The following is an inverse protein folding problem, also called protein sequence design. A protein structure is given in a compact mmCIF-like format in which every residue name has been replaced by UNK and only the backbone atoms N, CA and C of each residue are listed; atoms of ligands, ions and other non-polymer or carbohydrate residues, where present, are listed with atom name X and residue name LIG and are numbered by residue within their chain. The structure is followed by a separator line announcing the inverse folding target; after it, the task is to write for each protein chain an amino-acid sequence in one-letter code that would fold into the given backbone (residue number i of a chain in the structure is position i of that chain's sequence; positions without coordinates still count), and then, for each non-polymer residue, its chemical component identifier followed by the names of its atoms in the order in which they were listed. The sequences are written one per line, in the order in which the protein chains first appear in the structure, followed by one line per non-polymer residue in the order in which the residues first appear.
data_IF_873669943685
#
_entry.id   IF_873669943685
#
_cell.length_a   1.000
_cell.length_b   1.000
_cell.length_c   1.000
_cell.angle_alpha   90.00
_cell.angle_beta   90.00
_cell.angle_gamma   90.00
#
_symmetry.space_group_name_H-M   'P 1'
#
loop_
_entity.id
_entity.type
_entity.pdbx_description
1 polymer ?
#
# COMPACT_ATOMS: atom_id res chain seq x y z
N UNK A 1 -16.36 -22.19 17.19
CA UNK A 1 -15.09 -22.91 16.30
C UNK A 1 -14.30 -24.13 16.44
N UNK A 2 -13.54 -23.78 18.21
CA UNK A 2 -12.63 -24.55 18.48
C UNK A 2 -13.29 -26.10 18.82
N UNK A 3 -14.67 -26.09 19.22
CA UNK A 3 -15.28 -27.40 20.10
C UNK A 3 -15.92 -27.62 18.78
N UNK A 4 -16.71 -27.04 17.82
CA UNK A 4 -17.27 -27.69 16.74
C UNK A 4 -16.19 -28.47 16.05
N UNK A 5 -14.94 -28.20 15.64
CA UNK A 5 -13.90 -28.68 15.32
C UNK A 5 -13.27 -30.08 15.93
N UNK A 6 -13.21 -30.16 17.17
CA UNK A 6 -12.92 -31.30 17.85
C UNK A 6 -13.98 -32.16 17.95
N UNK A 7 -15.58 -31.84 17.89
CA UNK A 7 -16.54 -32.66 17.80
C UNK A 7 -16.32 -32.94 16.49
N UNK A 8 -16.36 -32.56 15.51
CA UNK A 8 -16.35 -32.88 13.81
C UNK A 8 -15.18 -33.96 13.61
N UNK A 9 -13.67 -34.05 14.18
CA UNK A 9 -12.77 -34.57 14.16
C UNK A 9 -13.13 -35.85 15.42
N UNK A 10 -13.81 -35.96 16.34
CA UNK A 10 -14.37 -36.82 17.16
C UNK A 10 -14.81 -38.02 16.27
N UNK A 11 -15.94 -37.27 15.19
CA UNK A 11 -17.08 -38.25 14.70
C UNK A 11 -16.55 -38.74 13.50
N UNK A 12 -15.36 -38.22 13.05
CA UNK A 12 -15.29 -38.35 11.57
C UNK A 12 -14.68 -39.84 11.48
N UNK A 13 -14.98 -40.84 11.99
CA UNK A 13 -14.46 -41.86 11.43
C UNK A 13 -15.33 -42.69 12.03
N UNK A 14 -16.45 -41.77 12.94
CA UNK A 14 -17.63 -42.89 12.96
C UNK A 14 -18.61 -43.48 12.01
N UNK A 15 -19.86 -44.47 12.40
CA UNK A 15 -20.16 -45.03 11.35
C UNK A 15 -21.77 -44.44 11.01
N UNK A 16 -21.52 -43.74 10.14
CA UNK A 16 -22.93 -42.69 10.35
C UNK A 16 -23.93 -43.25 9.29
N UNK A 17 -23.97 -44.24 8.62
CA UNK A 17 -24.97 -45.24 7.37
C UNK A 17 -24.71 -46.38 7.59
N UNK A 18 -25.26 -47.29 7.99
CA UNK A 18 -25.16 -48.62 7.94
C UNK A 18 -26.55 -49.12 6.62
N UNK A 19 -26.24 -49.72 5.09
CA UNK A 19 -27.41 -50.14 4.40
C UNK A 19 -27.12 -51.79 4.56
N UNK A 20 -26.58 -51.94 5.53
CA UNK A 20 -26.51 -53.84 5.60
C UNK A 20 -25.54 -54.32 4.66
N UNK A 21 -25.04 -53.76 3.74
CA UNK A 21 -24.01 -54.72 2.49
C UNK A 21 -23.17 -53.34 2.92
N UNK A 22 -23.01 -52.48 2.77
CA UNK A 22 -21.96 -51.19 3.54
C UNK A 22 -22.25 -50.43 4.10
N UNK A 23 -21.02 -49.88 4.90
CA UNK A 23 -21.29 -48.91 6.03
C UNK A 23 -19.88 -47.77 5.20
N UNK A 24 -20.73 -46.32 5.63
CA UNK A 24 -20.26 -45.20 5.62
C UNK A 24 -20.12 -44.65 6.63
N UNK A 25 -18.47 -44.18 6.76
CA UNK A 25 -18.06 -42.98 7.45
C UNK A 25 -18.92 -41.73 7.26
N UNK A 26 -18.82 -40.94 8.05
CA UNK A 26 -18.70 -39.19 7.96
C UNK A 26 -17.81 -38.83 6.96
N UNK A 27 -16.98 -39.65 7.44
CA UNK A 27 -16.00 -38.56 6.02
C UNK A 27 -16.30 -39.31 4.45
N UNK A 28 -16.52 -40.39 4.45
CA UNK A 28 -16.72 -41.19 3.18
C UNK A 28 -17.99 -40.41 2.48
N UNK A 29 -19.03 -39.75 3.45
CA UNK A 29 -20.11 -39.00 2.99
C UNK A 29 -19.63 -38.01 2.55
N UNK A 30 -18.86 -37.29 3.69
CA UNK A 30 -18.47 -35.74 3.39
C UNK A 30 -17.52 -35.97 1.75
N UNK A 31 -16.74 -37.14 1.67
CA UNK A 31 -15.95 -36.86 0.53
C UNK A 31 -16.90 -37.15 -0.87
N UNK A 32 -18.18 -37.67 -0.86
CA UNK A 32 -19.37 -37.92 -1.72
C UNK A 32 -19.77 -37.09 -1.47
N UNK A 33 -20.26 -35.78 -1.20
CA UNK A 33 -20.93 -34.48 -0.75
C UNK A 33 -20.87 -34.26 -1.91
N UNK A 34 -22.28 -33.68 -2.70
CA UNK A 34 -22.24 -33.18 -3.85
C UNK A 34 -21.83 -31.45 -3.78
N UNK A 35 -20.92 -30.85 -4.30
CA UNK A 35 -20.61 -29.99 -4.75
C UNK A 35 -21.58 -28.74 -5.13
N UNK A 36 -22.42 -28.27 -3.81
CA UNK A 36 -23.25 -27.19 -4.11
C UNK A 36 -22.84 -25.98 -4.94
N UNK A 37 -23.10 -25.66 -6.29
CA UNK A 37 -22.56 -24.10 -6.54
C UNK A 37 -23.21 -22.89 -5.47
N UNK A 38 -23.03 -21.40 -6.36
CA UNK A 38 -23.44 -20.14 -5.97
C UNK A 38 -24.77 -20.51 -5.29
N UNK A 39 -25.67 -20.92 -6.12
CA UNK A 39 -27.05 -21.08 -6.53
C UNK A 39 -27.83 -21.74 -5.19
N UNK A 40 -27.00 -22.68 -4.93
CA UNK A 40 -27.86 -23.64 -3.45
C UNK A 40 -26.99 -23.10 -2.28
N UNK A 41 -25.05 -22.36 -2.22
CA UNK A 41 -25.12 -22.67 -0.64
C UNK A 41 -24.93 -21.20 -0.79
N UNK A 42 -25.04 -20.24 -1.59
CA UNK A 42 -25.07 -18.71 -1.60
C UNK A 42 -23.64 -18.48 -1.32
N UNK A 43 -22.93 -17.57 -1.58
CA UNK A 43 -21.56 -17.19 -1.62
C UNK A 43 -21.29 -15.93 -2.53
N UNK A 44 -20.30 -15.44 -3.30
CA UNK A 44 -19.93 -14.30 -3.68
C UNK A 44 -19.39 -14.42 -5.23
N UNK A 45 -20.22 -13.79 -6.24
CA UNK A 45 -19.69 -13.78 -7.44
C UNK A 45 -19.19 -11.69 -7.54
N UNK A 46 -18.04 -11.75 -7.73
CA UNK A 46 -17.25 -10.54 -8.41
C UNK A 46 -16.35 -10.68 -9.45
N UNK A 47 -16.56 -9.41 -10.15
CA UNK A 47 -15.72 -9.53 -11.18
C UNK A 47 -14.70 -8.48 -11.19
N UNK A 48 -13.61 -8.51 -11.21
CA UNK A 48 -12.17 -7.65 -11.30
C UNK A 48 -12.06 -7.48 -12.25
N UNK A 49 -11.73 -5.98 -12.58
CA UNK A 49 -10.70 -5.93 -13.87
C UNK A 49 -9.37 -5.01 -14.06
N UNK A 50 -8.15 -5.97 -14.15
CA UNK A 50 -7.18 -5.29 -14.21
C UNK A 50 -6.72 -3.74 -14.46
N UNK A 51 -6.43 -2.66 -13.87
CA UNK A 51 -6.49 -1.14 -14.76
C UNK A 51 -5.24 -1.44 -15.52
N UNK A 52 -5.77 -1.10 -17.03
CA UNK A 52 -4.78 -1.56 -18.37
C UNK A 52 -3.87 0.07 -17.82
N UNK A 53 -5.02 1.56 -17.61
CA UNK A 53 -4.14 2.57 -17.09
C UNK A 53 -2.68 2.88 -16.33
N UNK A 54 -3.06 1.56 -14.91
CA UNK A 54 -2.28 1.68 -14.21
C UNK A 54 -0.53 0.53 -14.43
N UNK A 55 -0.90 -0.26 -15.93
CA UNK A 55 0.12 -0.40 -16.38
C UNK A 55 0.44 0.33 -17.06
N UNK A 56 0.11 1.05 -18.33
CA UNK A 56 0.82 1.90 -18.60
C UNK A 56 1.45 2.93 -17.77
N UNK A 57 1.32 3.34 -16.87
CA UNK A 57 1.66 4.51 -16.52
C UNK A 57 3.15 3.41 -15.21
N UNK A 58 2.62 1.92 -15.05
CA UNK A 58 4.10 1.80 -14.44
C UNK A 58 5.18 1.21 -15.50
N UNK A 59 4.82 0.47 -16.42
CA UNK A 59 5.89 0.58 -17.32
C UNK A 59 6.28 2.00 -18.12
N UNK A 60 6.06 3.08 -18.11
CA UNK A 60 6.36 4.44 -18.51
C UNK A 60 7.27 5.06 -16.61
N UNK A 61 7.22 3.79 -15.99
CA UNK A 61 7.89 4.46 -14.86
C UNK A 61 7.41 6.06 -14.30
N UNK A 62 6.54 5.93 -14.43
CA UNK A 62 5.81 6.99 -13.86
C UNK A 62 6.13 8.19 -14.56
N UNK A 63 6.16 8.21 -16.14
CA UNK A 63 6.17 9.04 -17.22
C UNK A 63 5.53 10.53 -16.59
N UNK A 64 6.28 11.73 -16.02
CA UNK A 64 5.40 12.92 -16.22
C UNK A 64 5.73 13.81 -17.68
N UNK A 65 5.70 13.23 -19.07
CA UNK A 65 5.22 13.87 -20.20
C UNK A 65 4.15 14.15 -20.09
N UNK A 66 3.96 15.64 -20.39
CA UNK A 66 2.07 16.52 -20.71
C UNK A 66 1.57 15.37 -21.65
N UNK A 67 2.26 14.99 -22.97
CA UNK A 67 1.36 14.21 -23.49
C UNK A 67 0.61 13.06 -23.40
N UNK A 68 1.55 12.21 -22.77
CA UNK A 68 1.42 10.66 -21.82
C UNK A 68 0.76 11.00 -21.32
N UNK A 69 -0.05 12.22 -19.83
CA UNK A 69 -0.60 12.35 -18.91
C UNK A 69 -2.11 12.84 -19.77
N UNK A 70 -1.75 14.08 -20.97
CA UNK A 70 -3.23 14.19 -21.45
C UNK A 70 -3.85 13.14 -22.24
N UNK A 71 -3.21 11.99 -22.95
CA UNK A 71 -3.83 11.11 -23.65
C UNK A 71 -4.06 10.01 -22.46
N UNK A 72 -3.64 9.97 -21.33
CA UNK A 72 -4.48 9.18 -20.33
C UNK A 72 -5.44 9.64 -19.87
N UNK A 73 -5.70 10.77 -19.66
CA UNK A 73 -6.86 11.64 -19.30
C UNK A 73 -8.29 11.70 -20.33
N UNK A 74 -7.47 11.57 -21.24
CA UNK A 74 -8.39 11.75 -22.55
C UNK A 74 -9.25 10.96 -23.01
N UNK A 75 -8.31 9.19 -22.71
CA UNK A 75 -8.53 8.14 -22.69
C UNK A 75 -9.97 7.50 -21.90
N UNK A 76 -8.92 8.01 -20.40
CA UNK A 76 -10.81 7.56 -19.32
C UNK A 76 -12.16 8.29 -19.92
N UNK A 77 -11.60 9.64 -20.46
CA UNK A 77 -12.98 10.38 -20.34
C UNK A 77 -13.91 9.38 -22.06
N UNK A 78 -12.95 8.68 -22.82
CA UNK A 78 -13.61 8.20 -23.66
C UNK A 78 -13.65 7.06 -23.58
N UNK A 79 -13.28 6.75 -22.49
CA UNK A 79 -13.90 4.92 -21.82
C UNK A 79 -15.35 5.17 -21.44
N UNK A 80 -15.70 6.05 -20.61
CA UNK A 80 -16.67 6.33 -20.45
C UNK A 80 -18.28 6.17 -20.89
N UNK A 81 -17.82 6.15 -22.55
CA UNK A 81 -18.65 6.28 -23.43
C UNK A 81 -18.39 5.23 -24.74
N UNK A 82 -17.44 4.70 -24.51
CA UNK A 82 -16.80 3.53 -25.44
C UNK A 82 -16.71 2.00 -24.38
N UNK A 83 -16.80 0.81 -24.97
CA UNK A 83 -16.47 -0.32 -24.55
C UNK A 83 -15.41 -0.40 -25.57
N UNK A 84 -14.76 0.25 -26.05
CA UNK A 84 -13.12 0.03 -26.81
C UNK A 84 -12.38 -0.73 -25.49
N UNK A 85 -10.91 -1.69 -25.86
CA UNK A 85 -9.70 -1.78 -25.35
C UNK A 85 -9.23 -0.43 -25.05
N UNK A 86 -9.19 -0.51 -23.23
CA UNK A 86 -8.29 0.89 -23.07
C UNK A 86 -7.24 1.22 -23.65
N UNK A 87 -6.05 0.18 -24.07
CA UNK A 87 -5.18 0.40 -24.97
C UNK A 87 -5.40 0.62 -26.22
N UNK A 88 -6.56 0.62 -26.67
CA UNK A 88 -6.55 1.10 -28.12
C UNK A 88 -7.20 2.91 -28.02
N UNK A 89 -7.96 3.06 -26.97
CA UNK A 89 -7.89 3.98 -26.85
C UNK A 89 -7.44 4.88 -26.27
N UNK A 90 -6.20 4.63 -25.61
CA UNK A 90 -4.99 5.15 -25.06
C UNK A 90 -3.87 5.68 -26.14
N UNK A 91 -4.56 5.04 -26.87
CA UNK A 91 -2.96 4.97 -28.39
C UNK A 91 -3.62 5.84 -29.27
N UNK A 92 -4.90 5.90 -29.93
CA UNK A 92 -5.96 6.98 -30.55
C UNK A 92 -5.12 8.09 -29.90
N UNK A 93 -5.62 8.11 -28.85
CA UNK A 93 -5.87 9.69 -27.88
C UNK A 93 -4.28 10.05 -28.13
N UNK A 94 -3.60 8.98 -27.94
CA UNK A 94 -2.11 9.48 -27.82
C UNK A 94 -1.88 10.00 -28.85
N UNK A 95 -1.68 9.79 -30.08
CA UNK A 95 -1.46 10.37 -31.52
C UNK A 95 -2.35 11.76 -31.50
N UNK A 96 -3.52 11.81 -31.39
CA UNK A 96 -4.08 13.20 -31.14
C UNK A 96 -3.01 13.83 -30.40
N UNK A 97 -2.86 13.97 -29.21
CA UNK A 97 -2.47 14.20 -28.07
C UNK A 97 -0.86 14.59 -29.06
N UNK A 98 0.06 14.19 -29.19
CA UNK A 98 1.19 14.48 -29.62
C UNK A 98 1.12 15.20 -31.11
N UNK A 99 0.28 15.19 -31.45
CA UNK A 99 -0.28 15.74 -33.08
C UNK A 99 1.41 16.17 -33.95
N UNK A 100 1.57 17.56 -33.93
CA UNK A 100 3.09 17.91 -35.26
C UNK A 100 4.14 17.78 -34.24
N UNK A 101 4.14 17.16 -32.84
CA UNK A 101 5.38 17.35 -31.58
C UNK A 101 6.34 16.86 -32.20
N UNK A 102 6.59 15.75 -32.87
CA UNK A 102 7.08 14.45 -33.17
C UNK A 102 7.66 13.90 -31.73
N UNK A 103 7.10 13.74 -31.14
CA UNK A 103 7.06 12.64 -29.78
C UNK A 103 6.33 11.19 -29.86
N UNK A 104 7.27 10.31 -29.77
CA UNK A 104 6.59 8.97 -29.98
C UNK A 104 6.71 8.26 -28.36
N UNK A 105 5.88 7.61 -28.93
CA UNK A 105 5.95 6.65 -27.08
C UNK A 105 7.17 5.73 -27.19
N UNK A 106 8.27 5.54 -27.83
CA UNK A 106 9.47 5.20 -28.11
C UNK A 106 9.97 5.94 -27.26
N UNK A 107 9.84 7.02 -26.92
CA UNK A 107 10.77 8.06 -26.57
C UNK A 107 11.41 8.02 -24.67
N UNK A 108 12.38 8.19 -24.74
CA UNK A 108 13.00 7.66 -23.20
C UNK A 108 12.09 7.98 -21.82
N UNK A 109 11.65 9.40 -22.09
CA UNK A 109 10.51 10.08 -21.72
C UNK A 109 9.25 8.96 -21.26
N UNK A 110 8.62 8.29 -22.15
CA UNK A 110 7.65 7.60 -22.47
C UNK A 110 7.96 6.20 -21.67
N UNK A 111 7.99 5.46 -22.92
CA UNK A 111 7.81 3.77 -23.01
C UNK A 111 9.57 3.68 -23.27
N UNK A 112 10.41 4.24 -23.94
CA UNK A 112 11.59 3.97 -23.80
C UNK A 112 12.49 4.16 -22.58
N UNK A 113 12.14 3.48 -21.35
CA UNK A 113 12.51 3.09 -20.34
C UNK A 113 13.67 2.30 -20.31
N UNK A 114 14.61 2.17 -19.40
CA UNK A 114 15.79 1.45 -19.23
C UNK A 114 15.02 0.11 -18.42
N UNK A 115 14.11 -0.21 -18.04
CA UNK A 115 13.72 -1.55 -18.16
C UNK A 115 12.73 -2.02 -19.48
N UNK A 116 12.08 -1.67 -20.63
CA UNK A 116 11.74 -1.94 -21.63
C UNK A 116 13.16 -1.63 -22.31
N UNK A 117 13.64 -1.14 -22.20
CA UNK A 117 15.14 -0.97 -23.42
C UNK A 117 15.56 -2.23 -24.52
N UNK A 118 15.32 -3.22 -23.97
CA UNK A 118 15.51 -4.46 -24.69
C UNK A 118 14.24 -4.74 -25.63
N UNK A 119 13.27 -4.67 -25.33
CA UNK A 119 11.58 -4.19 -26.45
C UNK A 119 11.52 -3.51 -26.89
N UNK A 120 11.62 -1.94 -26.45
CA UNK A 120 11.15 -1.10 -26.41
C UNK A 120 12.03 0.38 -26.86
N UNK A 121 13.27 0.02 -28.21
CA UNK A 121 14.26 1.05 -28.50
C UNK A 121 13.30 2.15 -29.49
N UNK A 122 14.49 3.56 -29.15
CA UNK A 122 13.96 4.59 -29.64
C UNK A 122 13.92 4.43 -30.76
N UNK A 123 14.09 3.70 -32.03
CA UNK A 123 13.79 4.02 -33.41
C UNK A 123 12.50 3.05 -34.01
N UNK A 124 11.31 2.26 -32.70
CA UNK A 124 10.32 1.48 -32.83
C UNK A 124 9.68 2.87 -33.36
N UNK A 125 8.39 2.51 -34.13
CA UNK A 125 6.85 3.43 -34.36
C UNK A 125 6.21 3.01 -33.42
N UNK A 126 5.25 4.14 -33.27
CA UNK A 126 3.96 3.72 -32.29
C UNK A 126 3.22 2.45 -32.41
N UNK A 127 3.12 2.07 -33.50
CA UNK A 127 2.40 0.74 -33.82
C UNK A 127 3.33 -0.72 -33.11
N UNK A 128 4.81 -0.64 -33.65
CA UNK A 128 5.44 -1.35 -33.31
C UNK A 128 5.45 -1.65 -31.26
N UNK A 129 5.84 -0.15 -30.67
CA UNK A 129 5.38 -0.02 -29.25
C UNK A 129 4.20 -0.58 -28.89
N UNK A 130 3.06 -0.16 -29.55
CA UNK A 130 1.65 -1.03 -29.14
C UNK A 130 1.82 -2.29 -29.00
N UNK A 131 2.12 -2.79 -30.19
CA UNK A 131 2.21 -4.51 -29.83
C UNK A 131 3.08 -5.05 -28.67
N UNK A 132 4.16 -4.46 -28.46
CA UNK A 132 4.69 -4.64 -27.10
C UNK A 132 4.58 -4.51 -25.97
N UNK A 133 3.68 -3.00 -25.90
CA UNK A 133 2.18 -2.88 -25.06
C UNK A 133 1.74 -3.60 -24.29
N UNK A 134 0.50 -4.25 -25.70
CA UNK A 134 -0.08 -5.28 -25.62
C UNK A 134 0.54 -6.78 -25.12
N UNK A 135 1.53 -7.36 -25.23
CA UNK A 135 2.14 -8.28 -24.42
C UNK A 135 2.32 -8.27 -23.60
N UNK A 136 3.03 -7.17 -22.72
CA UNK A 136 3.48 -6.75 -21.46
C UNK A 136 2.09 -6.34 -20.40
N UNK A 137 0.99 -5.71 -20.86
CA UNK A 137 -0.52 -5.67 -20.49
C UNK A 137 -1.44 -7.35 -20.16
N UNK A 138 -1.20 -8.30 -21.06
CA UNK A 138 -1.29 -9.92 -20.98
C UNK A 138 -0.18 -10.49 -19.75
N UNK A 139 0.70 -9.87 -19.55
CA UNK A 139 1.51 -10.33 -18.83
C UNK A 139 1.24 -10.17 -17.73
N UNK A 140 0.97 -9.05 -17.52
CA UNK A 140 0.34 -8.10 -16.10
C UNK A 140 -0.99 -8.82 -15.72
N UNK A 141 -1.89 -9.19 -16.28
CA UNK A 141 -3.38 -9.66 -16.42
C UNK A 141 -2.90 -11.15 -16.03
N UNK A 142 -1.94 -11.96 -16.09
CA UNK A 142 -1.45 -13.34 -16.08
C UNK A 142 -0.96 -13.24 -14.72
N UNK A 143 -0.13 -12.52 -14.38
CA UNK A 143 0.41 -12.25 -13.15
C UNK A 143 -0.60 -12.06 -12.14
N UNK A 144 -1.70 -11.19 -12.80
CA UNK A 144 -3.27 -10.49 -11.57
C UNK A 144 -3.89 -11.62 -11.01
N UNK A 145 -3.82 -13.01 -12.44
CA UNK A 145 -5.03 -13.85 -12.24
C UNK A 145 -4.24 -15.05 -11.48
N UNK A 146 -2.44 -15.32 -11.47
CA UNK A 146 -2.16 -16.47 -10.76
C UNK A 146 -2.28 -16.04 -9.18
N UNK A 147 -1.89 -14.22 -8.89
CA UNK A 147 -1.63 -13.91 -7.54
C UNK A 147 -3.42 -13.77 -7.01
N UNK A 148 -4.42 -13.64 -7.86
CA UNK A 148 -5.79 -13.51 -7.10
C UNK A 148 -5.70 -15.10 -6.85
N UNK A 149 -5.85 -16.24 -7.77
CA UNK A 149 -5.64 -17.41 -7.63
C UNK A 149 -5.01 -17.82 -6.25
N UNK A 150 -3.91 -17.36 -6.13
CA UNK A 150 -2.89 -17.87 -4.75
C UNK A 150 -3.39 -17.37 -3.53
N UNK A 151 -4.07 -16.08 -3.53
CA UNK A 151 -5.09 -15.55 -2.45
C UNK A 151 -5.98 -16.65 -2.12
N UNK A 152 -6.97 -16.49 -3.09
CA UNK A 152 -8.06 -17.39 -2.74
C UNK A 152 -8.09 -18.80 -2.10
N UNK A 153 -6.91 -19.47 -3.18
CA UNK A 153 -6.53 -20.78 -2.70
C UNK A 153 -6.06 -20.78 -1.05
N UNK A 154 -5.39 -19.67 -0.42
CA UNK A 154 -4.56 -19.63 1.05
C UNK A 154 -5.93 -19.62 1.50
N UNK A 155 -7.34 -18.93 1.51
CA UNK A 155 -8.06 -18.49 2.02
C UNK A 155 -8.85 -19.55 2.46
N UNK A 156 -8.54 -20.79 1.72
CA UNK A 156 -9.42 -22.10 2.28
C UNK A 156 -11.46 -21.98 1.71
N UNK A 157 -11.72 -21.90 1.03
CA UNK A 157 -12.89 -21.29 0.61
C UNK A 157 -12.82 -22.78 -0.53
N UNK A 158 -13.63 -23.57 -0.60
CA UNK A 158 -13.89 -25.00 -1.07
C UNK A 158 -14.59 -24.75 -2.41
N UNK A 159 -13.61 -25.17 -3.52
CA UNK A 159 -14.11 -25.32 -4.44
C UNK A 159 -14.17 -23.86 -5.44
N UNK A 160 -13.08 -22.73 -5.15
CA UNK A 160 -13.40 -21.36 -6.08
C UNK A 160 -13.06 -21.53 -7.49
N UNK A 161 -14.32 -20.83 -8.08
CA UNK A 161 -13.86 -20.90 -9.23
C UNK A 161 -13.37 -19.33 -10.10
N UNK A 162 -12.46 -19.59 -10.72
CA UNK A 162 -11.71 -18.13 -10.75
C UNK A 162 -11.84 -17.98 -12.68
N UNK A 163 -12.04 -17.53 -13.20
CA UNK A 163 -11.88 -17.80 -14.87
C UNK A 163 -11.82 -16.52 -15.52
N UNK A 164 -10.95 -16.04 -16.49
CA UNK A 164 -10.73 -14.48 -17.36
C UNK A 164 -12.01 -14.46 -18.03
N UNK A 165 -11.93 -13.54 -18.42
CA UNK A 165 -13.48 -13.23 -19.17
C UNK A 165 -12.73 -12.47 -20.35
N UNK A 166 -12.47 -13.23 -21.59
CA UNK A 166 -12.28 -12.86 -22.55
C UNK A 166 -10.23 -12.30 -22.72
N UNK A 167 -10.45 -11.07 -23.16
CA UNK A 167 -9.19 -10.23 -23.36
C UNK A 167 -9.29 -8.92 -22.72
N UNK A 168 -10.33 -8.82 -22.07
CA UNK A 168 -10.91 -7.73 -21.59
C UNK A 168 -9.90 -7.01 -20.54
N UNK A 169 -9.36 -8.10 -19.75
CA UNK A 169 -8.67 -7.93 -18.31
C UNK A 169 -9.77 -7.96 -17.45
N UNK A 170 -10.80 -8.78 -17.44
CA UNK A 170 -11.62 -9.07 -16.48
C UNK A 170 -11.19 -10.44 -15.56
N UNK A 171 -11.94 -10.46 -15.02
CA UNK A 171 -11.35 -11.94 -13.73
C UNK A 171 -12.34 -11.84 -12.89
N UNK A 172 -13.33 -13.11 -13.10
CA UNK A 172 -14.28 -13.46 -12.29
C UNK A 172 -14.16 -14.60 -11.64
N UNK A 173 -15.10 -14.18 -10.33
CA UNK A 173 -14.47 -14.97 -9.21
C UNK A 173 -15.75 -15.15 -8.71
N UNK A 174 -16.15 -16.69 -8.27
CA UNK A 174 -16.80 -17.31 -7.57
C UNK A 174 -16.70 -18.18 -6.71
N UNK A 175 -17.15 -17.68 -5.07
CA UNK A 175 -17.03 -18.31 -3.59
C UNK A 175 -18.11 -19.08 -2.85
N UNK A 176 -18.33 -20.12 -3.51
CA UNK A 176 -19.39 -20.64 -3.07
C UNK A 176 -18.96 -20.98 -1.02
N UNK A 177 -20.16 -20.19 -0.63
CA UNK A 177 -20.44 -20.48 0.79
C UNK A 177 -19.76 -19.17 1.70
N UNK A 178 -18.80 -18.62 0.99
CA UNK A 178 -18.55 -17.49 1.62
C UNK A 178 -19.37 -16.95 1.88
N UNK A 179 -19.32 -16.85 3.44
CA UNK A 179 -20.45 -15.44 4.41
C UNK A 179 -19.48 -13.97 4.51
N UNK A 180 -18.47 -13.57 4.59
CA UNK A 180 -18.03 -12.31 5.12
C UNK A 180 -17.73 -11.96 3.37
N UNK A 181 -18.40 -11.07 3.19
CA UNK A 181 -18.20 -10.38 1.63
C UNK A 181 -17.21 -9.18 1.81
N UNK A 182 -16.94 -8.27 2.84
CA UNK A 182 -16.10 -7.38 3.60
C UNK A 182 -14.50 -7.87 3.54
N UNK A 183 -14.26 -9.28 3.99
CA UNK A 183 -13.33 -9.48 4.26
C UNK A 183 -12.92 -10.19 3.19
N UNK A 184 -13.69 -10.97 2.11
CA UNK A 184 -13.16 -11.52 1.07
C UNK A 184 -12.84 -10.12 -0.02
N UNK A 185 -13.80 -9.53 -0.17
CA UNK A 185 -13.30 -7.99 -1.14
C UNK A 185 -11.82 -7.40 -0.50
N UNK A 186 -11.80 -7.12 1.22
CA UNK A 186 -10.42 -6.50 1.02
C UNK A 186 -9.31 -7.55 0.57
N UNK A 187 -9.25 -9.13 0.74
CA UNK A 187 -8.72 -9.79 0.46
C UNK A 187 -7.82 -9.62 -1.34
N UNK A 188 -9.44 -9.59 -1.74
CA UNK A 188 -8.96 -9.72 -3.62
C UNK A 188 -8.60 -8.48 -3.89
N UNK A 189 -9.10 -7.30 -3.42
CA UNK A 189 -8.83 -6.25 -3.67
C UNK A 189 -7.71 -5.42 -3.37
N UNK A 190 -7.31 -5.84 -2.16
CA UNK A 190 -5.59 -5.32 -1.57
C UNK A 190 -4.79 -5.20 -2.35
N UNK A 191 -4.21 -4.23 -2.49
CA UNK A 191 -3.23 -3.72 -3.01
C UNK A 191 -1.99 -3.16 -2.32
N UNK A 192 -0.65 -4.44 -1.74
CA UNK A 192 0.35 -3.93 -1.00
C UNK A 192 1.99 -4.01 -1.50
N UNK A 193 2.21 -3.63 -1.84
CA UNK A 193 3.95 -3.92 -2.54
C UNK A 193 4.78 -4.03 -0.92
N UNK A 194 5.34 -4.99 -1.43
CA UNK A 194 6.59 -5.53 0.09
C UNK A 194 7.36 -4.98 -0.25
N UNK A 195 8.22 -4.25 0.66
CA UNK A 195 9.04 -3.41 0.76
C UNK A 195 9.89 -4.00 1.82
N UNK A 196 11.28 -3.97 1.66
CA UNK A 196 12.01 -3.95 2.88
C UNK A 196 13.27 -3.08 2.67
N UNK A 197 13.22 -2.27 4.40
CA UNK A 197 14.04 -1.19 4.59
C UNK A 197 14.99 -1.05 5.90
N UNK A 198 16.03 -0.82 5.75
CA UNK A 198 16.56 -0.08 7.15
C UNK A 198 15.63 1.04 7.73
N UNK A 199 15.84 0.66 8.85
CA UNK A 199 15.11 2.27 9.70
C UNK A 199 16.18 2.43 10.65
N UNK A 200 16.15 4.19 10.90
CA UNK A 200 17.18 4.86 11.52
C UNK A 200 16.37 4.47 13.20
N UNK A 201 17.57 4.17 14.10
CA UNK A 201 17.17 5.02 15.62
C UNK A 201 16.20 5.95 15.92
N UNK A 202 15.87 5.54 16.95
CA UNK A 202 15.39 7.30 17.81
C UNK A 202 16.44 8.09 18.14
N UNK A 203 17.56 7.75 18.45
CA UNK A 203 18.67 8.11 18.60
C UNK A 203 19.46 8.89 16.93
N UNK A 204 19.16 7.93 16.33
CA UNK A 204 20.35 8.73 15.23
C UNK A 204 19.76 10.04 13.98
N UNK A 205 17.93 9.55 14.93
CA UNK A 205 16.99 11.42 14.16
C UNK A 205 17.00 12.23 15.45
N UNK A 206 16.78 11.85 17.04
CA UNK A 206 16.70 12.76 17.75
C UNK A 206 16.86 14.08 17.26
N UNK A 207 18.09 14.52 17.79
CA UNK A 207 18.94 15.62 16.78
C UNK A 207 18.23 16.92 15.85
N UNK A 208 17.49 15.66 14.71
CA UNK A 208 17.17 16.85 13.58
C UNK A 208 15.66 17.22 14.62
N UNK A 209 14.87 16.09 15.00
CA UNK A 209 13.72 16.77 15.30
C UNK A 209 14.07 17.55 16.35
N UNK A 210 14.68 17.90 16.97
CA UNK A 210 14.85 18.90 17.92
C UNK A 210 15.04 20.47 17.35
N UNK A 211 16.13 20.15 15.81
CA UNK A 211 16.31 21.58 15.37
C UNK A 211 15.01 21.75 14.37
N UNK A 212 14.24 20.65 13.88
CA UNK A 212 12.96 20.68 13.40
C UNK A 212 12.05 21.58 13.98
N UNK A 213 12.00 21.12 15.33
CA UNK A 213 10.46 21.54 16.66
C UNK A 213 11.17 23.34 17.25
N UNK A 214 12.35 23.46 17.15
CA UNK A 214 12.78 24.73 16.90
C UNK A 214 12.28 25.50 15.65
N UNK A 215 12.62 24.81 14.45
CA UNK A 215 12.20 26.15 13.08
C UNK A 215 10.46 25.74 13.32
N UNK A 216 9.91 24.61 13.40
CA UNK A 216 8.60 24.88 13.18
C UNK A 216 7.69 26.09 14.63
N UNK A 217 8.82 25.56 15.43
CA UNK A 217 7.84 26.94 16.80
C UNK A 217 7.84 28.66 16.11
N UNK A 218 9.05 28.46 15.71
CA UNK A 218 9.27 30.19 14.82
C UNK A 218 8.00 30.61 13.75
N UNK A 219 7.74 29.41 12.78
CA UNK A 219 7.00 29.29 11.78
C UNK A 219 5.34 29.25 12.10
N UNK A 220 5.06 28.76 13.41
CA UNK A 220 3.57 29.07 13.98
C UNK A 220 3.64 29.95 14.33
N UNK A 221 4.62 31.03 15.14
CA UNK A 221 4.44 32.32 15.60
C UNK A 221 4.06 33.09 14.51
N UNK A 222 5.02 33.00 13.48
CA UNK A 222 4.88 33.91 12.44
C UNK A 222 3.58 33.69 11.69
N UNK A 223 3.08 32.82 11.64
CA UNK A 223 1.74 32.05 11.30
C UNK A 223 0.30 33.26 11.80
N UNK A 224 0.85 32.94 13.29
CA UNK A 224 0.14 33.60 14.04
C UNK A 224 -0.11 35.15 14.20
N UNK A 225 1.22 36.07 13.62
CA UNK A 225 1.44 36.92 13.45
C UNK A 225 0.74 37.85 12.10
N UNK A 226 0.70 37.40 11.50
CA UNK A 226 0.13 37.07 9.91
C UNK A 226 -1.52 37.40 10.17
N UNK A 227 -1.92 36.41 11.17
CA UNK A 227 -3.10 36.80 11.35
C UNK A 227 -4.05 37.74 11.95
N UNK A 228 -3.10 38.20 12.37
CA UNK A 228 -3.75 39.50 13.78
C UNK A 228 -3.38 40.96 12.62
N UNK A 229 -3.27 41.13 11.69
CA UNK A 229 -3.14 42.41 11.09
C UNK A 229 -4.26 42.76 10.35
N UNK A 230 -5.59 42.20 10.09
CA UNK A 230 -6.72 42.29 9.66
C UNK A 230 -8.03 42.32 10.35
N UNK A 231 -8.13 43.17 11.11
CA UNK A 231 -9.27 43.88 12.44
C UNK A 231 -8.92 44.98 12.74
N UNK A 232 -8.88 46.06 11.95
CA UNK A 232 -9.48 47.33 12.18
C UNK A 232 -10.66 47.50 12.45
N UNK A 233 -11.15 48.16 13.50
CA UNK A 233 -12.49 48.39 14.34
C UNK A 233 -13.22 47.27 14.96
N UNK A 234 -12.82 47.53 16.03
CA UNK A 234 -13.82 47.59 17.64
C UNK A 234 -12.66 47.44 18.90
N UNK A 235 -12.90 48.99 19.52
CA UNK A 235 -12.49 49.56 20.31
C UNK A 235 -12.87 49.40 21.76
N UNK A 236 -13.38 48.32 22.02
CA UNK A 236 -14.25 47.44 23.12
C UNK A 236 -13.90 46.25 23.30
N UNK A 237 -12.78 45.38 22.91
CA UNK A 237 -12.54 44.11 23.08
C UNK A 237 -11.26 44.50 23.95
N UNK A 238 -10.60 45.74 23.57
CA UNK A 238 -8.90 45.17 24.68
C UNK A 238 -9.41 45.53 25.94
N UNK A 239 -10.55 45.86 26.32
CA UNK A 239 -10.60 45.95 28.05
C UNK A 239 -10.79 44.51 28.73
N UNK A 240 -11.72 43.67 27.73
CA UNK A 240 -11.95 42.46 28.17
C UNK A 240 -10.77 41.57 28.24
N UNK A 241 -9.82 41.21 27.23
CA UNK A 241 -8.59 40.61 26.38
C UNK A 241 -7.27 41.03 28.19
N UNK A 242 -7.84 42.13 28.78
CA UNK A 242 -6.62 42.45 29.45
C UNK A 242 -6.92 41.98 31.16
N UNK A 243 -8.60 41.79 31.21
CA UNK A 243 -9.03 41.00 32.25
C UNK A 243 -8.44 39.25 31.92
N UNK A 244 -8.57 38.47 31.34
CA UNK A 244 -8.03 37.20 31.20
C UNK A 244 -6.79 36.74 31.09
N UNK A 245 -5.70 37.73 31.45
CA UNK A 245 -4.43 37.75 31.68
C UNK A 245 -3.63 36.61 32.36
N UNK A 246 -4.61 37.03 33.44
CA UNK A 246 -4.39 36.02 34.52
C UNK A 246 -4.24 34.61 35.03
N UNK A 247 -4.10 33.79 33.91
CA UNK A 247 -4.31 32.36 34.54
C UNK A 247 -4.10 31.15 32.49
N UNK A 248 -3.55 31.93 31.72
CA UNK A 248 -3.36 30.82 30.66
C UNK A 248 -1.86 30.73 30.27
N UNK A 249 -0.81 30.15 30.58
CA UNK A 249 0.00 29.87 29.42
C UNK A 249 -0.10 29.43 28.08
N UNK A 250 -0.29 30.39 27.71
CA UNK A 250 -0.06 30.23 25.81
C UNK A 250 1.12 29.34 25.69
N UNK A 251 0.34 27.89 25.74
CA UNK A 251 1.25 27.00 25.28
C UNK A 251 1.66 26.93 23.80
N UNK A 252 3.12 27.15 23.54
CA UNK A 252 3.14 27.90 22.32
C UNK A 252 3.55 26.31 21.26
N UNK A 253 2.84 26.64 20.21
CA UNK A 253 2.86 25.32 19.45
C UNK A 253 3.80 25.19 18.86
N UNK A 254 4.02 23.57 19.02
CA UNK A 254 5.26 23.14 18.44
C UNK A 254 4.97 21.95 17.67
N UNK A 255 6.25 21.74 17.20
CA UNK A 255 6.23 20.06 16.32
C UNK A 255 5.60 19.18 17.29
N UNK A 256 6.62 19.17 19.31
CA UNK A 256 6.04 18.46 19.72
C UNK A 256 4.87 18.47 20.39
N UNK A 257 4.06 19.49 20.24
CA UNK A 257 2.78 19.58 20.68
C UNK A 257 1.77 18.75 19.95
N UNK A 258 2.32 17.84 18.47
CA UNK A 258 1.47 17.33 18.05
C UNK A 258 2.31 15.53 18.04
N UNK A 259 3.57 15.86 18.38
CA UNK A 259 4.46 14.43 17.95
C UNK A 259 5.17 14.27 19.33
N UNK A 260 4.79 12.90 20.36
CA UNK A 260 5.65 12.54 21.49
C UNK A 260 6.75 11.78 21.13
N UNK A 261 7.87 12.26 20.75
CA UNK A 261 9.30 11.93 20.20
C UNK A 261 9.58 10.99 21.41
N UNK A 262 10.04 9.39 21.01
CA UNK A 262 11.13 8.82 22.10
C UNK A 262 12.28 8.94 21.83
N UNK A 263 13.08 10.14 22.77
CA UNK A 263 13.91 10.62 23.26
C UNK A 263 14.96 9.36 23.99
N UNK A 264 15.89 9.34 23.52
CA UNK A 264 16.82 8.26 24.21
C UNK A 264 18.22 8.93 24.94
N UNK A 265 18.61 8.58 26.17
CA UNK A 265 19.83 9.07 26.84
C UNK A 265 21.19 8.24 26.81
N UNK A 266 21.07 7.23 26.15
CA UNK A 266 22.03 6.07 25.49
C UNK A 266 21.56 4.98 24.50
N UNK A 267 22.82 4.55 23.57
CA UNK A 267 22.38 3.79 22.64
C UNK A 267 22.07 2.47 23.05
N UNK A 268 21.53 1.92 24.45
CA UNK A 268 21.14 0.72 24.41
C UNK A 268 19.69 0.55 24.40
N UNK A 269 19.01 1.93 24.54
CA UNK A 269 17.48 2.28 24.90
C UNK A 269 17.29 2.62 23.05
N UNK A 270 17.67 2.56 22.26
CA UNK A 270 17.49 2.86 20.81
C UNK A 270 16.24 1.62 20.43
N UNK A 271 15.72 2.81 19.59
CA UNK A 271 14.57 1.84 19.17
C UNK A 271 14.00 2.25 18.10
N UNK A 272 13.55 1.75 16.43
CA UNK A 272 13.13 1.63 15.49
C UNK A 272 12.17 2.95 15.73
N UNK A 273 11.23 2.84 16.72
CA UNK A 273 9.99 3.67 17.10
C UNK A 273 10.39 5.22 17.25
N UNK A 274 10.37 5.89 16.51
CA UNK A 274 10.84 7.37 16.69
C UNK A 274 9.95 8.18 17.19
N UNK A 275 9.12 8.14 17.10
CA UNK A 275 7.73 8.70 17.67
C UNK A 275 6.31 8.47 17.82
N UNK A 276 5.25 8.73 18.50
CA UNK A 276 3.98 8.53 18.44
C UNK A 276 3.02 9.94 18.31
N UNK A 277 2.25 9.78 17.71
CA UNK A 277 0.86 10.99 17.60
C UNK A 277 0.07 10.47 17.71
N UNK A 278 -1.32 11.65 17.71
CA UNK A 278 -2.22 11.28 17.68
C UNK A 278 -2.50 10.53 16.39
N UNK A 279 -4.06 9.76 15.80
CA UNK A 279 -4.13 9.85 14.97
C UNK A 279 -4.69 10.99 13.83
N UNK A 280 -5.88 12.22 14.31
CA UNK A 280 -6.18 13.25 14.17
C UNK A 280 -5.05 14.35 13.76
N UNK A 281 -3.71 14.47 14.55
CA UNK A 281 -2.68 15.20 14.22
C UNK A 281 -1.33 14.51 13.27
N UNK A 282 -1.85 13.24 12.98
CA UNK A 282 -0.59 12.99 11.74
C UNK A 282 -1.03 13.34 10.38
N UNK A 283 -2.04 14.30 9.61
CA UNK A 283 -1.44 15.27 8.83
C UNK A 283 -1.10 16.52 8.92
N UNK A 284 -1.39 16.81 10.34
CA UNK A 284 -0.10 18.28 10.61
C UNK A 284 0.94 17.84 10.61
N UNK A 285 1.45 16.69 11.26
CA UNK A 285 2.66 16.36 11.73
C UNK A 285 3.35 15.95 10.24
N UNK A 286 2.59 15.43 9.30
CA UNK A 286 3.47 15.16 7.71
C UNK A 286 3.78 17.00 6.92
N UNK A 287 2.37 17.24 7.61
CA UNK A 287 2.90 19.20 7.10
C UNK A 287 3.75 19.62 7.43
N UNK A 288 4.24 19.63 8.33
CA UNK A 288 5.09 20.46 9.46
C UNK A 288 6.79 19.57 8.77
N UNK A 289 6.83 18.38 8.93
CA UNK A 289 7.84 17.54 8.89
C UNK A 289 8.59 17.42 7.02
N UNK A 290 7.21 18.23 6.27
CA UNK A 290 7.57 18.44 4.35
C UNK A 290 7.98 19.97 4.37
N UNK A 291 7.88 20.12 5.23
CA UNK A 291 8.25 22.10 4.69
C UNK A 291 9.52 21.80 4.83
N UNK A 292 10.23 23.18 3.51
CA UNK A 292 11.43 23.22 2.45
C UNK A 292 12.25 23.71 4.00
N UNK A 293 11.76 24.72 4.72
CA UNK A 293 12.61 25.14 6.07
C UNK A 293 12.96 23.84 7.00
N UNK A 294 12.09 22.28 7.24
CA UNK A 294 12.37 21.37 8.18
C UNK A 294 13.63 20.61 7.23
N UNK A 295 13.05 19.93 5.99
CA UNK A 295 13.63 19.20 4.90
C UNK A 295 15.24 20.30 4.95
N UNK A 296 15.52 21.38 4.81
CA UNK A 296 17.06 21.72 4.76
C UNK A 296 17.45 21.65 6.06
N UNK A 297 17.01 21.01 7.44
CA UNK A 297 17.76 21.15 8.19
C UNK A 297 18.61 19.60 8.29
N UNK A 298 18.43 18.45 7.25
CA UNK A 298 18.78 17.30 6.89
C UNK A 298 19.83 17.17 6.95
N UNK A 299 21.19 16.77 7.77
CA UNK A 299 22.49 16.35 7.27
C UNK A 299 22.31 15.11 6.04
N UNK A 300 23.81 14.89 5.75
CA UNK A 300 23.85 14.18 4.86
C UNK A 300 23.44 12.72 5.07
N UNK A 301 23.92 12.34 6.49
CA UNK A 301 23.49 11.05 6.97
C UNK A 301 21.93 10.69 6.75
N UNK A 302 20.98 11.61 7.30
CA UNK A 302 19.40 11.76 7.08
C UNK A 302 18.77 12.37 5.79
N UNK A 303 19.76 12.42 5.06
CA UNK A 303 19.45 13.32 3.62
C UNK A 303 18.20 12.84 2.79
N UNK A 304 18.04 11.79 3.61
CA UNK A 304 16.84 11.11 2.64
C UNK A 304 15.62 10.11 3.10
N UNK A 305 15.84 10.54 4.57
CA UNK A 305 14.76 10.30 5.65
C UNK A 305 13.56 10.22 4.93
N UNK A 306 12.96 9.07 5.09
CA UNK A 306 11.15 9.23 4.97
C UNK A 306 10.46 8.92 6.10
N UNK A 307 9.74 9.73 6.65
CA UNK A 307 9.16 9.11 8.06
C UNK A 307 7.63 8.65 7.16
N UNK A 308 7.39 7.12 7.99
CA UNK A 308 6.11 6.88 7.72
C UNK A 308 5.59 6.40 9.04
N UNK A 309 3.82 6.08 8.86
CA UNK A 309 3.41 5.57 10.22
C UNK A 309 2.89 4.36 10.49
N UNK A 310 3.05 3.79 11.60
CA UNK A 310 2.73 2.17 11.15
C UNK A 310 1.16 2.22 10.53
N UNK A 311 0.81 0.63 10.23
CA UNK A 311 -0.71 0.57 9.93
C UNK A 311 -1.49 1.07 10.61
N UNK A 312 -1.31 0.56 12.21
CA UNK A 312 -2.42 0.11 12.90
C UNK A 312 -2.08 0.99 14.49
N UNK A 313 -3.31 2.02 14.58
CA UNK A 313 -2.95 2.76 15.41
C UNK A 313 -3.14 1.89 16.87
N UNK A 314 -3.12 1.87 18.17
CA UNK A 314 -2.71 1.51 19.52
C UNK A 314 -4.03 2.28 20.30
N UNK A 315 -4.62 1.88 20.89
CA UNK A 315 -5.74 2.51 21.57
C UNK A 315 -5.28 2.66 23.44
N UNK A 316 -4.62 4.04 23.83
CA UNK A 316 -4.34 4.13 25.27
C UNK A 316 -5.52 4.10 26.27
N UNK A 317 -5.04 3.99 27.62
CA UNK A 317 -6.06 3.29 28.69
C UNK A 317 -7.13 4.80 28.44
N UNK A 318 -6.93 5.99 28.20
CA UNK A 318 -7.50 7.18 28.17
C UNK A 318 -8.76 7.42 27.14
N UNK A 319 -8.60 6.24 25.80
CA UNK A 319 -9.43 5.92 24.83
C UNK A 319 -8.83 6.80 23.82
N UNK A 320 -7.56 7.27 23.66
CA UNK A 320 -6.97 7.81 22.52
C UNK A 320 -6.32 7.20 21.68
N UNK A 321 -6.38 7.61 20.47
CA UNK A 321 -6.02 6.61 19.25
C UNK A 321 -4.44 7.10 19.25
N UNK A 322 -3.46 6.26 19.17
CA UNK A 322 -2.02 6.96 18.83
C UNK A 322 -1.56 5.84 18.11
N UNK A 323 -0.58 6.56 17.11
CA UNK A 323 0.28 5.82 15.62
C UNK A 323 1.40 5.97 16.00
N UNK A 324 2.19 4.83 15.93
CA UNK A 324 3.58 5.08 15.73
C UNK A 324 4.01 5.78 14.50
N UNK A 325 5.19 6.30 14.52
CA UNK A 325 6.42 6.93 13.68
C UNK A 325 7.53 6.50 13.24
N UNK A 326 7.80 6.27 11.81
CA UNK A 326 9.29 5.68 11.85
C UNK A 326 9.91 6.46 10.67
N UNK A 327 11.28 6.01 10.68
CA UNK A 327 12.30 7.15 9.91
C UNK A 327 12.97 5.78 9.14
N UNK A 328 12.70 5.65 7.93
CA UNK A 328 13.47 5.06 6.87
C UNK A 328 14.41 5.39 6.27
N UNK A 329 15.47 4.75 6.45
CA UNK A 329 16.61 5.07 5.68
C UNK A 329 16.88 5.29 3.79
N UNK A 330 15.92 6.01 3.06
CA UNK A 330 15.44 5.54 2.08
C UNK A 330 16.66 6.50 1.12
N UNK A 331 16.68 5.72 -0.18
CA UNK A 331 17.46 6.63 -1.08
C UNK A 331 17.00 7.49 -2.09
N UNK A 332 17.79 7.63 -3.16
CA UNK A 332 17.67 9.22 -4.03
C UNK A 332 16.66 8.57 -5.28
N UNK A 333 16.63 7.45 -5.34
CA UNK A 333 15.14 6.91 -6.36
C UNK A 333 14.14 6.17 -5.67
N UNK A 334 13.83 6.46 -4.35
CA UNK A 334 12.72 5.94 -2.86
C UNK A 334 12.54 4.27 -3.70
N UNK A 335 13.46 3.75 -4.04
CA UNK A 335 13.71 2.59 -4.23
C UNK A 335 13.90 1.28 -3.31
N UNK A 336 13.07 0.61 -2.52
CA UNK A 336 13.67 -0.46 -1.41
C UNK A 336 14.71 -1.50 -2.00
N UNK A 337 15.61 -1.76 -1.13
CA UNK A 337 16.55 -2.62 -1.05
C UNK A 337 15.97 -3.93 -1.56
N UNK A 338 15.17 -4.38 -0.99
CA UNK A 338 14.60 -5.55 -1.14
C UNK A 338 12.97 -5.23 -1.40
N UNK A 339 12.52 -5.57 -2.26
CA UNK A 339 10.92 -5.78 -2.77
C UNK A 339 10.43 -6.97 -2.76
N UNK A 340 9.13 -7.25 -3.19
CA UNK A 340 8.14 -8.55 -2.91
C UNK A 340 8.85 -9.18 -4.18
N UNK A 341 9.18 -9.42 -5.40
CA UNK A 341 9.36 -9.48 -6.34
C UNK A 341 10.30 -10.67 -5.72
N UNK A 342 11.01 -10.83 -4.82
CA UNK A 342 12.21 -12.27 -4.56
C UNK A 342 11.55 -12.94 -3.56
N UNK A 343 10.38 -12.71 -3.11
CA UNK A 343 9.56 -13.86 -2.31
C UNK A 343 9.32 -14.82 -2.90
N UNK A 344 9.65 -16.15 -2.67
CA UNK A 344 8.86 -16.96 -3.27
C UNK A 344 7.94 -17.50 -2.90
N UNK A 345 7.85 -17.53 -1.61
CA UNK A 345 6.50 -18.25 -0.69
C UNK A 345 6.09 -17.19 0.93
N UNK A 346 5.71 -17.52 1.39
CA UNK A 346 4.97 -16.65 2.41
C UNK A 346 3.91 -17.54 3.19
N UNK A 347 3.80 -18.08 4.55
CA UNK A 347 2.85 -18.48 5.02
C UNK A 347 2.63 -18.39 6.46
N UNK A 348 1.66 -18.55 7.20
CA UNK A 348 1.50 -18.24 8.53
C UNK A 348 1.88 -19.27 9.22
N UNK A 349 2.47 -18.67 10.49
CA UNK A 349 3.29 -20.04 11.41
C UNK A 349 3.12 -19.47 12.59
N UNK A 350 3.21 -20.61 14.15
CA UNK A 350 3.31 -20.43 14.86
C UNK A 350 3.88 -20.27 15.37
N UNK A 351 5.34 -19.20 16.56
CA UNK A 351 5.93 -19.76 17.30
C UNK A 351 5.88 -20.68 18.57
N UNK A 352 7.10 -20.89 19.42
CA UNK A 352 6.71 -21.56 20.48
C UNK A 352 6.38 -21.10 21.63
N UNK A 353 5.94 -20.10 21.90
CA UNK A 353 4.82 -19.90 22.30
C UNK A 353 3.09 -19.44 22.70
N UNK A 354 3.28 -19.62 21.08
CA UNK A 354 1.66 -19.88 20.07
C UNK A 354 1.65 -18.93 19.42
N UNK A 355 2.78 -17.94 19.19
CA UNK A 355 2.15 -16.36 18.75
C UNK A 355 2.46 -16.56 17.89
N UNK A 356 1.32 -15.73 16.54
CA UNK A 356 1.32 -15.89 14.51
C UNK A 356 2.92 -14.97 14.48
N UNK A 357 3.50 -16.02 13.92
CA UNK A 357 4.73 -15.26 12.83
C UNK A 357 4.04 -15.26 11.36
N UNK A 358 4.79 -15.10 10.62
CA UNK A 358 4.90 -14.46 9.10
C UNK A 358 6.36 -15.67 8.55
N UNK A 359 6.38 -16.35 7.85
CA UNK A 359 7.78 -17.46 7.47
C UNK A 359 7.42 -16.49 6.37
N UNK A 360 8.91 -16.81 5.05
CA UNK A 360 8.80 -16.17 4.04
C UNK A 360 9.76 -17.08 3.95
N UNK A 361 9.65 -17.31 2.37
CA UNK A 361 11.22 -17.74 1.51
C UNK A 361 11.25 -16.99 0.05
N UNK A 362 12.74 -17.14 -0.41
CA UNK A 362 13.35 -16.02 -0.93
C UNK A 362 14.13 -16.39 -2.05
N UNK A 363 14.09 -16.28 -3.32
CA UNK A 363 14.48 -17.06 -4.39
C UNK A 363 16.78 -16.72 -3.97
N UNK A 364 17.35 -17.00 -4.95
CA UNK A 364 18.76 -16.88 -4.48
C UNK A 364 18.89 -15.48 -4.32
N UNK A 365 18.59 -14.53 -5.14
CA UNK A 365 18.59 -13.52 -5.14
C UNK A 365 18.60 -12.77 -4.08
N UNK A 366 17.25 -12.58 -3.41
CA UNK A 366 16.59 -12.42 -2.41
C UNK A 366 17.37 -12.65 -1.61
N UNK A 367 17.88 -13.78 -0.69
CA UNK A 367 18.79 -14.18 0.18
C UNK A 367 19.55 -13.80 0.19
N UNK A 368 20.66 -13.31 -0.94
CA UNK A 368 21.56 -12.43 -0.92
C UNK A 368 21.45 -11.20 -0.57
N UNK A 369 20.74 -10.73 -0.66
CA UNK A 369 20.15 -9.33 -0.38
C UNK A 369 19.45 -9.25 1.03
N UNK A 370 19.06 -10.22 1.23
CA UNK A 370 18.35 -9.98 3.25
C UNK A 370 20.06 -10.30 3.99
N UNK A 371 20.72 -11.21 2.98
CA UNK A 371 22.42 -11.15 4.26
C UNK A 371 23.38 -9.90 4.19
N UNK A 372 22.96 -9.19 2.94
CA UNK A 372 23.55 -7.86 2.90
C UNK A 372 22.71 -7.00 3.89
N UNK A 373 21.40 -6.77 4.03
CA UNK A 373 21.30 -6.02 4.63
C UNK A 373 20.65 -6.38 6.13
N UNK A 374 20.73 -7.53 6.34
CA UNK A 374 21.07 -7.98 7.94
C UNK A 374 21.96 -8.42 8.44
N UNK A 375 23.43 -8.22 7.84
CA UNK A 375 24.34 -8.62 8.22
C UNK A 375 25.55 -7.35 8.31
N UNK A 376 25.08 -6.27 7.72
CA UNK A 376 25.61 -5.41 7.94
C UNK A 376 25.19 -4.02 9.17
N UNK A 377 24.24 -4.77 9.50
CA UNK A 377 23.82 -4.26 10.84
C UNK A 377 24.76 -4.86 12.78
#
# INVERSE_FOLDING_TARGET
ANLEKKYLDSVNNLEVINLGISQFTYNDIKDKEMNLGLDLKGGINAILQVSVKEVLISLSNDSKSLVFRKALKAADEAQKNNTDNYLDLFFNEFEIAAGTSGIKLSDPEIFGTKALREKINFNKTNEEVREELQIEINSSINTAFEVLRSRIDKFGVTQPNIQRIGNSGRIQIELPGAKDTDRVTKLITSKAELQFWEVFSNAEVQNYLFSANSVVTEMLKEDNAEGTEKVEEASDIQSILNEVKDSTEVQEKSLFTYLNVNFVQSEQQASSLVAQAKVSDTAMVNKLLSDRKVISLRTNDIKNVKFLWDYKASTNPDGSEVIGLYAIKSNRNDIAPIQGDVITDAAQVFDQLNNPEVSMAMNGRGSKLWEKLTGDN
#
